data_IF_028323597730
#
_entry.id   IF_028323597730
#
_cell.length_a   1.000
_cell.length_b   1.000
_cell.length_c   1.000
_cell.angle_alpha   90.00
_cell.angle_beta   90.00
_cell.angle_gamma   90.00
#
_symmetry.space_group_name_H-M   'P 1'
#
loop_
_entity.id
_entity.type
_entity.pdbx_description
1 polymer ?
#
# COMPACT_ATOMS: atom_id res chain seq x y z
N UNK A 1 -5.21 -32.98 -16.90
CA UNK A 1 -4.45 -32.20 -16.26
C UNK A 1 -4.24 -30.60 -16.83
N UNK A 2 -4.47 -29.84 -15.82
CA UNK A 2 -3.47 -28.70 -16.79
C UNK A 2 -2.57 -27.69 -15.78
N UNK A 3 -0.83 -27.75 -16.37
CA UNK A 3 -0.61 -27.40 -15.53
C UNK A 3 0.29 -26.53 -16.47
N UNK A 4 0.73 -25.01 -15.76
CA UNK A 4 0.91 -24.04 -16.26
C UNK A 4 2.66 -23.94 -16.66
N UNK A 5 3.37 -24.65 -16.16
CA UNK A 5 4.32 -25.31 -16.54
C UNK A 5 4.69 -25.99 -18.05
N UNK A 6 3.21 -26.90 -18.78
CA UNK A 6 3.56 -27.47 -19.57
C UNK A 6 4.27 -28.52 -19.49
N UNK A 7 4.87 -28.99 -18.30
CA UNK A 7 4.93 -30.68 -18.32
C UNK A 7 3.86 -31.08 -17.15
N UNK A 8 3.10 -31.90 -17.99
CA UNK A 8 1.94 -32.41 -17.52
C UNK A 8 2.01 -34.22 -16.60
N UNK A 9 3.76 -34.46 -16.60
CA UNK A 9 3.73 -35.63 -16.23
C UNK A 9 4.21 -35.39 -14.59
N UNK A 10 3.80 -36.51 -13.70
CA UNK A 10 4.03 -36.47 -12.09
C UNK A 10 5.18 -36.61 -11.89
N UNK A 11 5.96 -35.46 -11.22
CA UNK A 11 7.53 -35.17 -11.11
C UNK A 11 8.26 -36.04 -10.72
N UNK A 12 7.68 -37.30 -9.92
CA UNK A 12 8.42 -38.25 -9.53
C UNK A 12 7.45 -39.61 -9.25
N UNK A 13 8.05 -40.64 -10.32
CA UNK A 13 7.64 -42.39 -10.52
C UNK A 13 7.50 -42.91 -8.82
N UNK A 14 6.77 -42.54 -8.16
CA UNK A 14 6.67 -43.60 -6.92
C UNK A 14 6.35 -45.63 -7.45
N UNK A 15 6.52 -46.38 -6.56
CA UNK A 15 5.99 -47.27 -6.52
C UNK A 15 4.72 -47.56 -6.13
N UNK A 16 4.22 -48.44 -6.89
CA UNK A 16 2.37 -48.94 -6.77
C UNK A 16 2.46 -49.63 -5.64
N UNK A 17 1.27 -49.87 -4.42
CA UNK A 17 0.68 -50.74 -3.50
C UNK A 17 -0.18 -51.43 -4.64
N UNK A 18 -0.57 -52.82 -4.40
CA UNK A 18 -1.50 -53.72 -4.68
C UNK A 18 -1.86 -54.94 -3.93
N UNK A 19 -3.26 -54.64 -3.16
CA UNK A 19 -3.76 -55.68 -2.21
C UNK A 19 -4.38 -56.78 -3.25
N UNK A 20 -4.25 -57.78 -2.17
CA UNK A 20 -4.99 -59.64 -2.46
C UNK A 20 -6.00 -59.22 -3.29
N UNK A 21 -6.84 -58.15 -2.54
CA UNK A 21 -8.84 -57.73 -3.63
C UNK A 21 -8.23 -57.39 -5.25
N UNK A 22 -7.15 -57.20 -5.22
CA UNK A 22 -6.89 -56.77 -6.60
C UNK A 22 -7.20 -55.15 -7.06
N UNK A 23 -7.01 -53.95 -5.34
CA UNK A 23 -7.41 -53.34 -5.15
C UNK A 23 -6.07 -52.02 -5.24
N UNK A 24 -5.84 -51.31 -6.30
CA UNK A 24 -4.60 -50.83 -6.18
C UNK A 24 -3.95 -49.10 -6.28
N UNK A 25 -3.28 -49.16 -4.74
CA UNK A 25 -3.13 -47.89 -4.35
C UNK A 25 -1.56 -47.08 -4.78
N UNK A 26 -2.06 -46.21 -5.46
CA UNK A 26 -0.61 -45.01 -5.91
C UNK A 26 -0.97 -43.44 -5.63
N UNK A 27 0.38 -43.21 -4.45
CA UNK A 27 0.21 -41.74 -4.15
C UNK A 27 1.74 -41.13 -4.60
N UNK A 28 1.90 -40.60 -5.82
CA UNK A 28 3.60 -39.94 -6.08
C UNK A 28 2.96 -38.36 -5.94
N UNK A 29 4.05 -38.27 -5.38
CA UNK A 29 4.75 -36.93 -5.18
C UNK A 29 4.57 -36.08 -6.29
N UNK A 30 4.11 -34.75 -5.87
CA UNK A 30 3.75 -33.78 -7.36
C UNK A 30 3.64 -32.26 -7.11
N UNK A 31 4.13 -31.46 -7.93
CA UNK A 31 4.34 -29.66 -7.79
C UNK A 31 3.22 -29.49 -9.07
N UNK A 32 2.46 -28.99 -8.54
CA UNK A 32 1.51 -27.92 -9.23
C UNK A 32 1.62 -26.71 -9.69
N UNK A 33 1.85 -26.68 -10.45
CA UNK A 33 1.19 -24.76 -11.17
C UNK A 33 0.29 -24.80 -11.61
N UNK A 34 -0.44 -23.85 -11.23
CA UNK A 34 -2.02 -23.20 -11.61
C UNK A 34 -1.59 -21.85 -12.31
N UNK A 35 -2.60 -21.81 -13.31
CA UNK A 35 -2.65 -20.07 -13.44
C UNK A 35 -4.47 -19.38 -12.96
N UNK A 36 -3.91 -18.80 -11.97
CA UNK A 36 -5.23 -18.10 -11.61
C UNK A 36 -5.28 -16.61 -11.50
N UNK A 37 -6.56 -15.84 -11.75
CA UNK A 37 -6.75 -15.07 -11.93
C UNK A 37 -6.84 -14.26 -10.53
N UNK A 38 -5.85 -13.11 -10.53
CA UNK A 38 -5.76 -12.74 -8.68
C UNK A 38 -6.63 -11.68 -8.80
N UNK A 39 -7.59 -11.14 -7.75
CA UNK A 39 -8.03 -9.90 -7.51
C UNK A 39 -7.67 -8.90 -6.54
N UNK A 40 -6.95 -7.69 -7.51
CA UNK A 40 -6.28 -6.74 -6.42
C UNK A 40 -7.25 -5.58 -5.64
N UNK A 41 -8.48 -5.95 -5.87
CA UNK A 41 -9.50 -4.58 -4.99
C UNK A 41 -9.23 -4.25 -3.62
N UNK A 42 -9.12 -5.26 -2.96
CA UNK A 42 -9.36 -5.20 -1.42
C UNK A 42 -7.55 -5.16 -0.79
N UNK A 43 -6.61 -5.52 -1.72
CA UNK A 43 -5.64 -5.43 -1.07
C UNK A 43 -5.12 -4.25 -0.48
N UNK A 44 -4.05 -5.00 0.80
CA UNK A 44 -3.46 -6.44 0.89
C UNK A 44 -4.80 -7.04 1.71
N UNK A 45 -6.25 -6.63 1.99
CA UNK A 45 -6.80 -7.60 2.94
C UNK A 45 -7.89 -8.06 1.71
N UNK A 46 -6.88 -8.42 0.99
CA UNK A 46 -7.79 -9.77 -0.29
C UNK A 46 -7.56 -11.43 0.69
N UNK A 47 -9.28 -11.85 -0.12
CA UNK A 47 -8.80 -13.42 -0.08
C UNK A 47 -9.08 -13.40 -1.89
N UNK A 48 -8.29 -14.65 -2.34
CA UNK A 48 -8.31 -15.62 -3.49
C UNK A 48 -8.67 -16.62 -3.63
N UNK A 49 -9.46 -16.99 -4.59
CA UNK A 49 -9.89 -17.87 -5.17
C UNK A 49 -9.09 -19.16 -6.42
N UNK A 50 -8.29 -20.18 -6.32
CA UNK A 50 -7.54 -20.42 -7.43
C UNK A 50 -7.75 -21.69 -7.40
N UNK A 51 -8.31 -22.52 -8.87
CA UNK A 51 -9.14 -23.71 -9.01
C UNK A 51 -7.81 -24.31 -9.53
N UNK A 52 -7.72 -25.74 -8.97
CA UNK A 52 -7.03 -26.82 -9.21
C UNK A 52 -7.87 -27.85 -10.05
N UNK A 53 -8.03 -28.50 -11.68
CA UNK A 53 -8.36 -28.99 -12.39
C UNK A 53 -7.52 -30.42 -12.67
N UNK A 54 -8.15 -32.05 -11.58
CA UNK A 54 -7.81 -33.16 -12.12
C UNK A 54 -8.38 -33.91 -12.97
N UNK A 55 -8.35 -34.57 -13.56
CA UNK A 55 -8.45 -35.24 -15.15
C UNK A 55 -8.39 -36.13 -16.13
N UNK A 56 -8.58 -37.29 -16.63
CA UNK A 56 -8.04 -38.10 -17.44
C UNK A 56 -7.36 -37.47 -18.72
N UNK A 57 -6.61 -37.14 -19.13
CA UNK A 57 -6.58 -36.76 -20.84
C UNK A 57 -6.25 -37.54 -22.03
N UNK A 58 -6.20 -38.97 -21.49
CA UNK A 58 -6.65 -39.67 -22.43
C UNK A 58 -7.88 -40.94 -22.88
N UNK A 59 -8.29 -40.40 -21.35
CA UNK A 59 -9.86 -41.03 -21.01
C UNK A 59 -11.54 -40.39 -20.93
N UNK A 60 -12.05 -40.71 -21.25
CA UNK A 60 -13.36 -40.22 -21.45
C UNK A 60 -14.46 -40.67 -20.21
N UNK A 61 -15.43 -40.64 -19.60
CA UNK A 61 -16.56 -40.74 -18.75
C UNK A 61 -16.58 -41.94 -18.56
N UNK A 62 -16.95 -42.95 -20.15
CA UNK A 62 -17.06 -43.86 -20.08
C UNK A 62 -16.15 -45.11 -19.78
N UNK A 63 -15.12 -44.63 -19.61
CA UNK A 63 -13.73 -45.63 -19.43
C UNK A 63 -13.38 -45.12 -17.83
N UNK A 64 -13.11 -43.73 -17.42
CA UNK A 64 -12.51 -43.34 -16.47
C UNK A 64 -13.48 -42.68 -16.07
N UNK A 65 -13.98 -42.91 -14.79
CA UNK A 65 -14.76 -42.31 -13.64
C UNK A 65 -13.45 -41.74 -12.77
N UNK A 66 -13.92 -40.89 -12.05
CA UNK A 66 -12.96 -39.94 -10.95
C UNK A 66 -14.63 -40.16 -9.95
N UNK A 67 -13.91 -40.28 -8.70
CA UNK A 67 -14.42 -40.18 -7.59
C UNK A 67 -14.39 -39.93 -6.12
N UNK A 68 -14.97 -39.93 -5.17
CA UNK A 68 -14.18 -39.24 -3.76
C UNK A 68 -13.97 -40.57 -2.99
N UNK A 69 -12.48 -40.53 -2.67
CA UNK A 69 -12.28 -41.48 -1.66
C UNK A 69 -12.54 -41.10 -0.18
N UNK A 70 -13.42 -41.97 0.18
CA UNK A 70 -13.64 -42.71 1.50
C UNK A 70 -15.04 -40.96 1.66
N UNK A 71 -15.61 -40.41 0.59
CA UNK A 71 -16.87 -39.82 0.34
C UNK A 71 -15.69 -38.29 1.08
N UNK A 72 -15.21 -37.66 0.80
CA UNK A 72 -14.54 -37.00 1.42
C UNK A 72 -14.25 -35.76 -0.02
N UNK A 73 -15.47 -34.90 0.32
CA UNK A 73 -15.33 -33.42 -0.58
C UNK A 73 -14.41 -32.61 -0.41
N UNK A 74 -12.97 -32.67 0.45
CA UNK A 74 -12.36 -31.37 0.80
C UNK A 74 -10.83 -31.98 0.71
N UNK A 75 -9.70 -31.33 0.34
CA UNK A 75 -8.54 -31.69 0.97
C UNK A 75 -7.95 -31.83 2.22
N UNK A 76 -7.49 -33.03 2.67
CA UNK A 76 -6.87 -33.09 3.82
C UNK A 76 -5.79 -32.05 4.53
N UNK A 77 -6.03 -31.54 5.18
CA UNK A 77 -4.58 -30.08 5.64
C UNK A 77 -4.00 -31.00 6.66
N UNK A 78 -4.08 -32.38 7.27
CA UNK A 78 -3.30 -32.53 8.30
C UNK A 78 -2.17 -32.37 8.30
N UNK A 79 -1.60 -32.29 7.44
CA UNK A 79 0.34 -32.51 6.98
C UNK A 79 0.54 -31.27 6.44
N UNK A 80 -0.36 -30.23 6.30
CA UNK A 80 -0.34 -29.23 5.89
C UNK A 80 0.85 -27.90 6.87
N UNK A 81 2.20 -27.79 6.14
CA UNK A 81 2.88 -26.47 6.75
C UNK A 81 2.62 -25.45 6.58
N UNK A 82 2.19 -24.78 7.73
CA UNK A 82 1.08 -23.30 7.52
C UNK A 82 2.48 -22.32 6.57
N UNK A 83 2.02 -21.38 5.84
CA UNK A 83 2.99 -20.43 5.13
C UNK A 83 3.24 -19.34 5.57
N UNK A 84 4.04 -18.71 5.90
CA UNK A 84 4.18 -17.24 6.02
C UNK A 84 3.74 -16.01 5.53
N UNK A 85 2.83 -15.90 4.40
CA UNK A 85 2.16 -15.53 3.52
C UNK A 85 1.00 -15.08 3.13
N UNK A 86 0.52 -16.30 3.30
CA UNK A 86 -0.97 -17.16 2.93
C UNK A 86 -1.60 -17.73 4.23
N UNK A 87 -2.85 -17.31 4.61
CA UNK A 87 -3.74 -18.50 5.65
C UNK A 87 -4.25 -19.18 4.09
N UNK A 88 -4.54 -20.83 4.20
CA UNK A 88 -5.41 -21.30 4.06
C UNK A 88 -6.89 -21.64 4.41
N UNK A 89 -7.43 -20.71 4.15
CA UNK A 89 -9.08 -20.64 4.63
C UNK A 89 -10.01 -21.85 4.33
N UNK A 90 -9.85 -22.40 3.22
CA UNK A 90 -10.60 -23.48 2.89
C UNK A 90 -9.87 -24.52 1.63
N UNK A 91 -10.26 -25.76 0.98
CA UNK A 91 -10.30 -25.79 0.00
C UNK A 91 -11.38 -27.04 -0.43
N UNK A 92 -12.67 -26.45 -1.00
CA UNK A 92 -13.09 -27.52 -0.93
C UNK A 92 -13.41 -28.17 -2.43
N UNK A 93 -14.04 -29.53 -2.75
CA UNK A 93 -13.43 -30.17 -4.08
C UNK A 93 -15.24 -30.16 -4.51
N UNK A 94 -15.22 -30.15 -5.93
CA UNK A 94 -16.21 -30.62 -6.45
C UNK A 94 -16.13 -31.32 -7.60
N UNK A 95 -16.74 -32.46 -7.76
CA UNK A 95 -17.04 -33.57 -9.04
C UNK A 95 -17.68 -32.87 -10.13
N UNK A 96 -16.97 -32.95 -11.03
CA UNK A 96 -17.89 -32.75 -12.48
C UNK A 96 -17.79 -33.55 -13.44
N UNK A 97 -19.17 -34.54 -13.13
CA UNK A 97 -18.99 -35.70 -14.22
C UNK A 97 -20.38 -35.28 -15.30
N UNK A 98 -20.36 -34.81 -16.46
CA UNK A 98 -21.28 -34.35 -17.53
C UNK A 98 -21.26 -35.57 -18.42
N UNK A 99 -22.50 -36.01 -18.54
CA UNK A 99 -22.52 -37.44 -19.21
C UNK A 99 -22.68 -36.22 -21.17
N UNK A 100 -23.54 -35.36 -21.45
CA UNK A 100 -23.42 -34.58 -22.17
C UNK A 100 -21.77 -34.36 -23.45
N UNK A 101 -21.58 -34.14 -22.21
CA UNK A 101 -19.64 -33.74 -22.63
C UNK A 101 -19.03 -34.51 -22.53
N UNK A 102 -18.79 -36.14 -22.10
CA UNK A 102 -18.08 -36.91 -21.40
C UNK A 102 -16.92 -36.27 -20.80
N UNK A 103 -17.02 -36.19 -19.67
CA UNK A 103 -16.06 -35.37 -19.10
C UNK A 103 -16.30 -35.68 -17.60
N UNK A 104 -15.39 -36.55 -16.74
CA UNK A 104 -15.00 -36.63 -15.56
C UNK A 104 -14.09 -36.29 -15.38
N UNK A 105 -14.00 -34.90 -13.97
CA UNK A 105 -13.41 -34.33 -13.54
C UNK A 105 -13.29 -33.34 -12.37
N UNK A 106 -11.96 -33.85 -11.57
CA UNK A 106 -12.37 -32.93 -10.08
C UNK A 106 -12.02 -32.21 -9.51
N UNK A 107 -12.50 -30.66 -9.44
CA UNK A 107 -12.08 -29.20 -9.50
C UNK A 107 -12.02 -29.13 -7.67
N UNK A 108 -11.03 -28.64 -7.46
CA UNK A 108 -10.67 -27.99 -6.21
C UNK A 108 -10.25 -26.08 -6.29
N UNK A 109 -10.73 -26.03 -5.38
CA UNK A 109 -10.82 -24.34 -5.37
C UNK A 109 -10.35 -24.32 -3.99
N UNK A 110 -9.27 -23.50 -4.17
CA UNK A 110 -7.98 -22.86 -3.18
C UNK A 110 -8.32 -21.84 -2.70
N UNK A 111 -8.93 -21.42 -1.71
CA UNK A 111 -9.22 -20.45 -0.77
C UNK A 111 -8.33 -20.10 0.19
N UNK A 112 -7.70 -18.89 -0.57
CA UNK A 112 -6.29 -18.27 0.32
C UNK A 112 -6.45 -16.89 0.89
N UNK A 113 -6.10 -16.66 2.08
CA UNK A 113 -6.09 -15.23 2.66
C UNK A 113 -4.61 -14.62 2.90
N UNK A 114 -4.46 -13.65 2.64
CA UNK A 114 -2.78 -12.97 2.75
C UNK A 114 -2.95 -12.58 4.19
N UNK A 115 -2.12 -12.52 4.73
CA UNK A 115 -1.51 -11.58 5.92
C UNK A 115 -0.74 -10.12 6.19
N UNK A 116 -1.73 -9.70 6.29
CA UNK A 116 -1.87 -8.20 5.94
C UNK A 116 -0.40 -7.48 6.97
N UNK A 117 -0.08 -7.79 7.95
CA UNK A 117 0.51 -6.94 9.05
C UNK A 117 1.78 -6.65 8.58
N UNK A 118 2.35 -7.01 7.80
CA UNK A 118 3.64 -6.54 6.65
C UNK A 118 3.31 -5.38 5.91
N UNK A 119 2.38 -5.68 4.98
CA UNK A 119 1.75 -4.42 4.15
C UNK A 119 1.27 -3.14 5.58
N UNK A 120 0.36 -3.57 6.12
CA UNK A 120 -0.29 -2.49 6.81
C UNK A 120 0.89 -1.57 7.79
N UNK A 121 2.16 -2.23 8.08
CA UNK A 121 3.02 -2.07 8.88
C UNK A 121 4.22 -0.72 8.01
N UNK A 122 4.27 -1.57 6.87
CA UNK A 122 5.33 -0.88 5.52
C UNK A 122 4.71 0.19 5.00
N UNK A 123 3.36 0.31 4.71
CA UNK A 123 2.87 0.95 3.60
C UNK A 123 2.04 2.18 4.34
N UNK A 124 1.03 1.57 5.13
CA UNK A 124 0.01 2.87 6.17
C UNK A 124 0.77 3.24 7.25
N UNK A 125 1.84 2.87 7.99
CA UNK A 125 2.00 3.66 8.88
C UNK A 125 2.89 4.77 8.41
N UNK A 126 4.26 4.89 8.03
CA UNK A 126 4.68 5.95 7.16
C UNK A 126 3.98 6.65 5.92
N UNK A 127 2.76 6.33 5.36
CA UNK A 127 2.02 7.63 4.73
C UNK A 127 1.53 8.53 6.05
N UNK A 128 0.64 7.46 7.24
CA UNK A 128 0.68 8.58 8.28
C UNK A 128 0.78 9.58 8.68
N UNK A 129 2.42 8.99 9.08
CA UNK A 129 3.62 9.65 9.59
C UNK A 129 4.16 10.67 8.68
N UNK A 130 3.85 10.70 7.61
CA UNK A 130 4.48 11.85 6.29
C UNK A 130 3.11 12.86 6.32
N UNK A 131 2.28 12.37 5.95
CA UNK A 131 0.98 13.75 6.24
C UNK A 131 1.25 14.18 7.59
N UNK A 132 1.08 13.34 8.90
CA UNK A 132 1.33 14.69 10.39
C UNK A 132 3.22 14.96 9.76
N UNK A 133 3.85 14.57 9.47
CA UNK A 133 5.06 15.58 9.42
C UNK A 133 4.90 16.90 8.32
N UNK A 134 4.34 16.54 7.22
CA UNK A 134 3.63 17.76 6.07
C UNK A 134 2.90 18.64 7.06
N UNK A 135 1.80 18.70 7.97
CA UNK A 135 1.30 19.57 8.06
C UNK A 135 1.92 20.27 9.87
N UNK A 136 2.82 19.39 10.29
CA UNK A 136 3.75 20.04 11.22
C UNK A 136 5.03 21.10 10.37
N UNK A 137 5.15 20.88 9.32
CA UNK A 137 5.80 21.71 8.26
C UNK A 137 4.90 23.48 8.05
N UNK A 138 3.77 23.11 7.97
CA UNK A 138 3.15 24.68 7.80
C UNK A 138 2.97 25.30 8.92
N UNK A 139 3.55 24.73 10.06
CA UNK A 139 3.17 25.38 11.29
C UNK A 139 4.54 25.93 11.52
N UNK A 140 5.59 25.46 11.56
CA UNK A 140 7.32 26.07 11.73
C UNK A 140 7.26 27.51 10.84
N UNK A 141 7.84 28.47 11.50
CA UNK A 141 8.20 29.76 10.87
C UNK A 141 9.00 29.30 10.13
N UNK A 142 8.72 30.21 8.92
CA UNK A 142 9.93 30.27 7.67
C UNK A 142 11.29 30.83 7.85
N UNK A 143 11.40 31.74 9.02
CA UNK A 143 12.57 32.16 9.56
C UNK A 143 13.65 30.75 9.83
N UNK A 144 13.20 29.89 10.54
CA UNK A 144 13.60 28.66 10.48
C UNK A 144 14.57 28.08 9.16
N UNK A 145 15.40 27.96 9.42
CA UNK A 145 16.90 26.97 8.87
C UNK A 145 15.95 25.56 8.73
N UNK A 146 15.52 25.13 9.75
CA UNK A 146 14.88 23.63 10.01
C UNK A 146 13.53 23.23 8.94
N UNK A 147 13.15 24.37 8.56
CA UNK A 147 11.97 24.41 7.89
C UNK A 147 12.22 23.75 5.99
N UNK A 148 12.87 24.43 5.97
CA UNK A 148 13.57 24.29 4.71
C UNK A 148 14.38 23.04 4.60
N UNK A 149 14.72 22.51 5.76
CA UNK A 149 15.65 21.25 5.50
C UNK A 149 14.70 19.94 6.12
N UNK A 150 13.90 20.01 6.81
CA UNK A 150 12.68 19.36 6.79
C UNK A 150 11.92 19.20 5.33
N UNK A 151 11.36 20.31 4.65
CA UNK A 151 10.79 19.77 3.51
C UNK A 151 11.39 18.87 2.57
N UNK A 152 12.95 19.43 2.21
CA UNK A 152 13.87 18.23 1.56
C UNK A 152 13.74 17.65 1.57
N UNK A 153 13.86 16.64 3.12
CA UNK A 153 13.85 15.45 4.00
C UNK A 153 12.64 15.02 3.66
N UNK A 154 11.40 15.63 3.38
CA UNK A 154 10.03 14.79 3.26
C UNK A 154 10.12 14.70 1.71
N UNK A 155 10.36 15.53 1.00
CA UNK A 155 10.16 15.11 -0.67
C UNK A 155 10.91 13.91 -0.95
N UNK A 156 12.29 13.92 0.02
CA UNK A 156 13.15 12.43 -0.31
C UNK A 156 12.30 11.51 -0.23
N UNK A 157 11.87 11.65 1.15
CA UNK A 157 11.64 10.37 1.94
C UNK A 157 9.90 9.89 0.78
N UNK A 158 9.70 11.13 0.18
CA UNK A 158 8.23 10.67 -0.69
C UNK A 158 8.13 10.16 -1.89
N UNK A 159 9.68 10.57 -2.45
CA UNK A 159 10.59 9.94 -3.46
C UNK A 159 10.68 8.19 -3.45
N UNK A 160 11.24 8.07 -2.51
CA UNK A 160 11.80 6.68 -1.99
C UNK A 160 10.34 5.80 -1.25
N UNK A 161 9.44 6.17 -0.98
CA UNK A 161 8.54 5.46 -0.40
C UNK A 161 7.52 5.12 -1.84
N UNK A 162 7.46 6.01 -2.87
CA UNK A 162 6.61 6.15 -3.99
C UNK A 162 7.62 4.91 -4.83
N UNK A 163 8.78 4.67 -5.00
CA UNK A 163 9.58 3.85 -5.71
C UNK A 163 9.28 2.22 -5.04
N UNK A 164 9.37 2.30 -3.76
CA UNK A 164 8.86 1.28 -2.82
C UNK A 164 7.46 0.43 -3.10
N UNK A 165 6.40 1.83 -3.46
CA UNK A 165 5.16 1.53 -3.88
C UNK A 165 5.18 0.85 -5.09
N UNK A 166 6.13 0.87 -6.06
CA UNK A 166 5.73 0.91 -7.42
C UNK A 166 6.50 -0.83 -7.52
N UNK A 167 7.37 -1.28 -6.59
CA UNK A 167 7.83 -2.67 -6.80
C UNK A 167 6.94 -3.34 -6.07
N UNK A 168 5.88 -3.16 -5.10
CA UNK A 168 5.05 -4.10 -4.25
C UNK A 168 3.71 -4.18 -4.92
N UNK A 169 2.89 -3.26 -5.65
CA UNK A 169 1.88 -3.07 -6.52
C UNK A 169 2.19 -3.50 -7.45
N UNK A 170 1.55 -4.71 -8.53
CA UNK A 170 1.59 -5.59 -9.64
C UNK A 170 0.82 -4.00 -10.37
N UNK A 171 1.63 -4.15 -11.99
CA UNK A 171 0.95 -3.24 -12.95
C UNK A 171 -0.30 -4.29 -13.51
N UNK A 172 -1.13 -3.82 -12.65
CA UNK A 172 -2.27 -4.16 -13.44
C UNK A 172 -3.08 -3.31 -13.75
N UNK A 173 -4.06 -3.79 -14.80
CA UNK A 173 -5.17 -2.82 -15.11
C UNK A 173 -6.26 -2.44 -14.17
N UNK A 174 -6.33 -2.75 -13.09
CA UNK A 174 -7.25 -2.25 -11.94
C UNK A 174 -6.49 -1.87 -10.96
N UNK A 175 -6.36 -0.62 -10.45
CA UNK A 175 -5.61 -0.21 -9.16
C UNK A 175 -6.42 -0.60 -8.02
N UNK A 176 -5.58 -0.75 -7.51
CA UNK A 176 -6.35 -1.98 -6.07
C UNK A 176 -6.80 -0.63 -4.94
N UNK A 177 -7.59 -0.71 -3.95
CA UNK A 177 -8.48 0.71 -3.38
C UNK A 177 -7.42 1.04 -2.74
N UNK A 178 -5.82 -0.08 -2.20
CA UNK A 178 -4.77 1.05 -1.30
C UNK A 178 -4.48 1.37 -1.70
N UNK A 179 -4.32 1.43 -3.30
CA UNK A 179 -3.35 1.86 -4.49
C UNK A 179 -3.61 3.43 -4.41
N UNK A 180 -5.56 3.74 -4.80
CA UNK A 180 -6.46 4.41 -4.71
C UNK A 180 -6.01 6.15 -3.43
N UNK A 181 -5.98 5.10 -2.62
CA UNK A 181 -5.68 6.03 -1.29
C UNK A 181 -4.25 6.55 -1.27
N UNK A 182 -3.21 5.51 -1.53
CA UNK A 182 -1.73 6.33 -1.43
C UNK A 182 -1.26 6.74 -2.54
N UNK A 183 -2.23 6.97 -3.96
CA UNK A 183 -1.71 8.13 -4.99
C UNK A 183 -2.70 9.58 -4.08
N UNK A 184 -4.21 8.99 -3.89
CA UNK A 184 -4.68 10.56 -3.48
C UNK A 184 -3.45 10.87 -2.40
N UNK A 185 -2.99 10.27 -0.96
CA UNK A 185 -1.99 10.56 -0.61
C UNK A 185 -0.82 11.28 -0.68
N UNK A 186 -0.46 10.33 -2.06
CA UNK A 186 1.11 11.12 -2.65
C UNK A 186 0.69 12.28 -3.73
N UNK A 187 -0.40 12.87 -4.30
CA UNK A 187 -0.96 14.41 -4.74
C UNK A 187 -1.05 15.62 -3.44
N UNK A 188 -1.14 14.95 -2.29
CA UNK A 188 -2.06 15.95 -1.03
C UNK A 188 0.01 15.95 -0.90
N UNK A 189 0.32 15.24 -0.83
CA UNK A 189 2.15 15.52 -0.06
C UNK A 189 2.97 16.47 -1.46
N UNK A 190 2.57 15.93 -2.43
CA UNK A 190 3.67 16.85 -3.40
C UNK A 190 3.07 18.06 -3.21
N UNK A 191 1.22 18.61 -3.37
CA UNK A 191 0.50 19.75 -3.38
C UNK A 191 1.31 20.61 -1.96
N UNK A 192 1.43 19.84 -0.96
CA UNK A 192 1.93 20.68 0.24
C UNK A 192 3.56 20.99 0.07
N UNK A 193 4.28 20.38 -0.41
CA UNK A 193 5.93 20.66 -0.46
C UNK A 193 5.83 21.58 -1.74
N UNK A 194 4.81 21.73 -2.36
CA UNK A 194 4.86 22.76 -3.79
C UNK A 194 4.58 24.11 -3.12
N UNK A 195 3.74 23.94 -2.11
CA UNK A 195 2.90 25.18 -1.33
C UNK A 195 4.24 25.91 -0.47
N UNK A 196 4.83 24.78 0.13
CA UNK A 196 5.60 25.31 0.77
C UNK A 196 7.25 25.83 0.19
N UNK A 197 7.37 25.71 -0.17
CA UNK A 197 8.67 26.14 -1.28
C UNK A 197 7.61 28.08 -1.56
N UNK A 198 6.64 27.78 -2.22
CA UNK A 198 6.11 29.00 -2.47
C UNK A 198 5.74 30.36 -1.46
N UNK A 199 5.59 29.45 0.17
CA UNK A 199 5.68 30.15 1.36
C UNK A 199 7.02 31.06 1.68
N UNK A 200 8.54 30.01 1.13
CA UNK A 200 9.78 30.32 1.17
C UNK A 200 9.87 31.21 0.59
N UNK A 201 9.95 31.14 -0.77
CA UNK A 201 10.25 31.81 -1.93
C UNK A 201 9.29 33.58 -1.41
N UNK A 202 8.22 33.36 -1.17
CA UNK A 202 7.47 34.78 -0.51
C UNK A 202 8.33 35.14 0.81
N UNK A 203 8.29 34.38 1.36
CA UNK A 203 8.76 35.13 3.03
C UNK A 203 10.55 35.89 2.66
N UNK A 204 10.80 35.41 1.78
CA UNK A 204 12.43 35.65 1.32
C UNK A 204 12.83 36.97 0.27
N UNK A 205 11.74 37.09 -0.05
CA UNK A 205 11.22 38.32 -1.13
C UNK A 205 11.35 39.55 -0.22
N UNK A 206 12.43 40.26 -0.43
CA UNK A 206 13.21 41.46 -0.18
C UNK A 206 12.16 42.93 -1.17
N UNK A 207 12.30 44.06 -0.16
CA UNK A 207 11.96 44.85 -0.60
C UNK A 207 12.40 45.80 -1.86
N UNK A 208 13.97 45.69 -1.68
CA UNK A 208 14.87 45.80 -2.98
C UNK A 208 14.11 45.70 -4.28
N UNK A 209 14.22 43.78 -3.98
CA UNK A 209 13.98 43.56 -5.37
C UNK A 209 12.40 43.20 -6.10
N UNK A 210 11.84 43.38 -5.35
CA UNK A 210 10.25 42.97 -5.80
C UNK A 210 9.19 44.30 -4.86
N UNK A 211 8.57 44.78 -5.67
CA UNK A 211 7.45 46.08 -5.42
C UNK A 211 5.88 44.64 -5.37
N UNK A 212 5.39 44.73 -4.09
CA UNK A 212 3.92 43.94 -3.87
C UNK A 212 3.04 44.81 -3.84
N UNK A 213 2.26 44.37 -5.02
CA UNK A 213 0.94 44.83 -5.94
C UNK A 213 -0.02 44.93 -5.39
N UNK A 214 -1.30 45.70 -5.62
CA UNK A 214 -2.29 45.90 -4.56
C UNK A 214 -3.19 44.92 -4.24
N UNK A 215 -3.37 43.78 -5.28
CA UNK A 215 -4.61 42.65 -5.00
C UNK A 215 -3.85 41.71 -4.00
N UNK A 216 -1.98 41.82 -4.17
CA UNK A 216 -1.95 40.90 -2.97
C UNK A 216 -2.29 41.05 -1.54
N UNK A 217 -2.23 42.56 -1.65
CA UNK A 217 -2.16 43.27 -0.32
C UNK A 217 -3.64 43.69 0.30
N UNK A 218 -4.44 43.65 -0.35
CA UNK A 218 -6.14 43.36 -0.25
C UNK A 218 -6.45 41.66 0.26
N UNK A 219 -5.87 41.03 -0.47
CA UNK A 219 -6.04 39.21 -0.25
C UNK A 219 -5.34 39.05 0.95
N UNK A 220 -4.29 39.34 1.28
CA UNK A 220 -3.40 38.62 2.17
C UNK A 220 -3.22 39.73 3.39
N UNK A 221 -3.35 40.92 3.72
CA UNK A 221 -2.79 41.60 4.48
C UNK A 221 -4.58 41.91 5.57
N UNK A 222 -5.62 41.83 4.33
CA UNK A 222 -6.88 42.80 4.62
C UNK A 222 -7.93 41.56 4.89
N UNK A 223 -8.11 40.76 3.90
CA UNK A 223 -9.27 40.17 4.03
C UNK A 223 -8.59 38.67 4.15
N UNK A 224 -7.87 38.05 4.53
CA UNK A 224 -7.36 36.30 4.84
C UNK A 224 -7.16 36.91 6.41
N UNK A 225 -6.46 38.15 6.82
CA UNK A 225 -6.32 37.80 8.34
C UNK A 225 -7.39 37.96 9.18
N UNK A 226 -8.79 38.59 8.84
CA UNK A 226 -9.97 38.51 9.27
C UNK A 226 -10.56 37.32 9.07
N UNK A 227 -10.22 36.68 8.41
CA UNK A 227 -11.45 35.36 8.16
C UNK A 227 -10.87 34.35 8.83
N UNK A 228 -9.21 34.44 9.13
CA UNK A 228 -8.49 33.27 9.59
C UNK A 228 -8.23 33.99 11.19
N UNK A 229 -8.87 35.06 11.73
CA UNK A 229 -8.93 35.67 12.96
C UNK A 229 -7.39 35.79 13.43
N UNK A 230 -6.43 36.22 12.75
CA UNK A 230 -5.21 36.67 13.10
C UNK A 230 -5.19 38.30 13.94
N UNK A 231 -4.41 38.28 15.02
CA UNK A 231 -4.17 39.56 15.76
C UNK A 231 -2.96 39.86 15.05
N UNK A 232 -3.17 41.27 14.39
CA UNK A 232 -2.22 42.05 13.61
C UNK A 232 -0.88 42.46 15.12
N UNK A 233 0.20 42.21 14.66
CA UNK A 233 1.62 42.30 15.58
C UNK A 233 1.73 44.02 15.77
N UNK A 234 1.67 44.83 17.07
CA UNK A 234 2.02 45.77 17.28
C UNK A 234 2.96 45.95 16.31
N UNK A 235 3.13 47.59 15.82
CA UNK A 235 4.55 47.82 15.39
C UNK A 235 5.19 48.63 16.56
N UNK A 236 6.31 48.03 16.42
CA UNK A 236 7.25 48.63 17.02
C UNK A 236 7.96 49.96 16.63
N UNK A 237 7.53 50.90 17.52
CA UNK A 237 8.24 52.23 16.85
C UNK A 237 9.18 52.26 16.51
N UNK A 238 9.99 52.23 15.36
CA UNK A 238 11.63 52.77 14.94
C UNK A 238 11.76 53.67 15.63
N UNK A 239 12.96 54.08 16.41
CA UNK A 239 13.18 55.38 16.73
C UNK A 239 14.85 55.51 16.13
N UNK A 240 15.01 56.21 15.76
CA UNK A 240 16.26 56.46 14.86
C UNK A 240 16.81 55.70 13.51
N UNK A 241 15.75 55.13 13.20
CA UNK A 241 16.46 54.50 12.03
C UNK A 241 17.33 53.27 12.16
N UNK A 242 17.49 52.85 13.48
CA UNK A 242 18.07 51.58 13.15
C UNK A 242 17.25 50.24 14.03
N UNK A 243 16.98 49.43 13.01
CA UNK A 243 16.52 48.07 12.97
C UNK A 243 16.52 47.34 14.37
N UNK A 244 15.24 47.22 15.12
CA UNK A 244 15.24 46.87 16.90
C UNK A 244 15.38 45.42 17.00
N UNK A 245 16.41 44.99 15.64
CA UNK A 245 16.69 43.29 15.99
C UNK A 245 18.13 43.28 16.61
N UNK A 246 18.76 44.30 16.98
CA UNK A 246 20.28 43.99 17.72
C UNK A 246 20.08 43.86 19.64
N UNK A 247 19.20 44.32 20.20
CA UNK A 247 19.09 44.36 21.37
C UNK A 247 18.43 42.98 21.86
N UNK A 248 20.03 42.16 22.12
CA UNK A 248 19.61 40.64 22.99
C UNK A 248 18.66 40.69 23.89
N UNK A 249 17.74 39.64 24.27
CA UNK A 249 16.69 39.28 24.95
C UNK A 249 17.12 39.65 26.32
N UNK A 250 18.23 39.88 27.00
CA UNK A 250 19.24 39.95 28.31
C UNK A 250 18.71 40.65 29.29
N UNK A 251 18.40 41.85 28.82
CA UNK A 251 18.06 43.46 29.43
C UNK A 251 16.44 43.79 30.25
N UNK A 252 15.77 43.05 29.64
CA UNK A 252 14.42 43.11 30.08
C UNK A 252 14.15 43.53 31.18
N UNK A 253 14.90 42.35 31.60
CA UNK A 253 14.45 41.86 33.27
C UNK A 253 14.75 43.30 34.29
N UNK A 254 15.61 43.90 34.23
CA UNK A 254 16.39 44.83 35.12
C UNK A 254 16.08 46.28 35.17
N UNK A 255 14.96 47.12 34.29
CA UNK A 255 14.66 48.43 35.00
C UNK A 255 13.30 48.45 35.84
N UNK A 256 12.73 47.92 36.51
CA UNK A 256 12.12 48.29 37.45
C UNK A 256 12.48 49.49 38.36
N UNK A 257 12.45 50.75 38.06
CA UNK A 257 12.10 51.95 38.68
C UNK A 257 12.93 52.95 37.79
N UNK A 258 11.43 53.90 37.70
CA UNK A 258 10.93 55.22 38.15
C UNK A 258 10.46 55.78 37.48
N UNK A 259 9.11 56.38 37.92
CA UNK A 259 8.15 57.51 37.68
C UNK A 259 7.78 57.67 37.00
#
# INVERSE_FOLDING_TARGET
MVNADGNYEVSFRSNVFVDSTGDVTWVPPAMFKSSCRIDVEWFPFDEQSCTLVFGSWTYNSDEVVLNWYNNIQAVQLTDYSYSGIWDVIDVPGYLINKKETKESKIVFHVVIRRKTLFYTVILIIPTVLMAFLSMMAFYLPADSAEKISLTINLLLALVVFLLLVSKILPPTSNIPLMGKYLLMAFVLNITTVVVTVVIVNVYFRSAISHEMPNYVRRIFLEFLPRVLMMKRPERIPIFNGYFVEEYCASEIFDASECI
#
